data_IF_982371048542
#
_entry.id   IF_982371048542
#
_cell.length_a   1.000
_cell.length_b   1.000
_cell.length_c   1.000
_cell.angle_alpha   90.00
_cell.angle_beta   90.00
_cell.angle_gamma   90.00
#
_symmetry.space_group_name_H-M   'P 1'
#
loop_
_entity.id
_entity.type
_entity.pdbx_description
1 polymer ?
#
# COMPACT_ATOMS: atom_id res chain seq x y z
N UNK A 1 29.31 -33.90 -10.29
CA UNK A 1 28.86 -32.67 -9.65
C UNK A 1 27.71 -32.19 -10.57
N UNK A 2 26.42 -31.92 -9.75
CA UNK A 2 25.49 -31.32 -10.77
C UNK A 2 25.79 -29.77 -10.90
N UNK A 3 25.34 -29.12 -12.08
CA UNK A 3 25.79 -27.93 -12.58
C UNK A 3 24.81 -26.86 -11.70
N UNK A 4 25.33 -25.94 -11.03
CA UNK A 4 24.19 -25.32 -10.34
C UNK A 4 24.13 -23.90 -11.09
N UNK A 5 22.43 -23.96 -11.68
CA UNK A 5 21.80 -22.97 -12.46
C UNK A 5 21.72 -21.86 -11.41
N UNK A 6 22.19 -20.49 -11.83
CA UNK A 6 21.71 -19.41 -11.34
C UNK A 6 20.84 -18.17 -12.38
N UNK A 7 19.86 -17.46 -11.75
CA UNK A 7 18.48 -17.01 -12.30
C UNK A 7 19.28 -15.28 -12.15
N UNK A 8 18.94 -14.36 -12.43
CA UNK A 8 18.43 -13.11 -12.23
C UNK A 8 17.33 -12.61 -12.04
N UNK A 9 17.11 -11.60 -10.39
CA UNK A 9 15.37 -11.41 -10.43
C UNK A 9 14.41 -11.17 -11.15
N UNK A 10 14.71 -10.34 -12.46
CA UNK A 10 14.14 -10.56 -13.59
C UNK A 10 13.72 -11.75 -13.94
N UNK A 11 14.23 -13.16 -14.48
CA UNK A 11 13.97 -14.45 -14.45
C UNK A 11 12.56 -14.92 -13.51
N UNK A 12 12.76 -14.72 -12.23
CA UNK A 12 12.27 -14.99 -11.34
C UNK A 12 10.97 -14.40 -11.05
N UNK A 13 10.56 -12.88 -12.27
CA UNK A 13 9.14 -12.40 -11.59
C UNK A 13 9.29 -11.34 -10.86
N UNK A 14 10.59 -11.35 -9.58
CA UNK A 14 10.80 -10.28 -9.08
C UNK A 14 10.12 -8.52 -9.60
N UNK A 15 10.30 -7.88 -8.74
CA UNK A 15 10.13 -6.70 -8.93
C UNK A 15 11.07 -5.96 -7.94
N UNK A 16 11.71 -4.97 -9.15
CA UNK A 16 12.97 -3.93 -9.22
C UNK A 16 12.60 -2.89 -7.71
N UNK A 17 13.91 -2.81 -6.66
CA UNK A 17 13.71 -1.25 -5.87
C UNK A 17 13.74 -0.52 -6.79
N UNK A 18 12.91 0.92 -6.48
CA UNK A 18 13.78 2.31 -6.86
C UNK A 18 13.89 3.11 -5.91
N UNK A 19 14.78 4.05 -5.94
CA UNK A 19 15.10 5.22 -5.37
C UNK A 19 13.99 5.99 -4.73
N UNK A 20 13.80 6.44 -3.45
CA UNK A 20 12.76 7.52 -2.78
C UNK A 20 13.20 8.91 -3.78
N UNK A 21 13.06 9.41 -4.47
CA UNK A 21 13.06 10.91 -4.14
C UNK A 21 11.81 11.71 -4.25
N UNK A 22 12.57 12.32 -3.11
CA UNK A 22 11.38 13.18 -2.67
C UNK A 22 10.91 14.52 -3.51
N UNK A 23 12.19 15.08 -4.57
CA UNK A 23 11.65 16.25 -5.70
C UNK A 23 10.49 16.13 -6.28
N UNK A 24 10.33 14.70 -6.69
CA UNK A 24 9.36 14.26 -7.58
C UNK A 24 7.98 13.93 -6.80
N UNK A 25 7.75 14.10 -5.71
CA UNK A 25 6.45 14.30 -4.95
C UNK A 25 5.62 15.47 -5.07
N UNK A 26 4.27 15.71 -5.53
CA UNK A 26 3.63 16.44 -5.54
C UNK A 26 2.44 16.03 -4.86
N UNK A 27 1.76 14.74 -4.44
CA UNK A 27 0.56 14.57 -3.44
C UNK A 27 0.61 13.60 -2.93
N UNK A 28 0.30 13.52 -2.15
CA UNK A 28 0.06 12.32 -1.01
C UNK A 28 -0.06 10.93 -1.69
N UNK A 29 -0.84 10.58 -3.00
CA UNK A 29 -0.50 9.53 -4.08
C UNK A 29 0.55 9.25 -4.20
N UNK A 30 1.74 10.26 -4.86
CA UNK A 30 2.38 9.80 -5.33
C UNK A 30 3.81 9.53 -4.40
N UNK A 31 3.52 10.03 -2.85
CA UNK A 31 4.39 9.67 -2.26
C UNK A 31 3.88 8.61 -1.73
N UNK A 32 2.53 7.56 -1.27
CA UNK A 32 2.71 6.38 -1.39
C UNK A 32 2.88 5.40 -2.63
N UNK A 33 2.82 5.80 -3.73
CA UNK A 33 3.27 4.96 -4.87
C UNK A 33 4.92 5.26 -4.71
N UNK A 34 5.22 5.74 -4.62
CA UNK A 34 6.55 6.12 -4.07
C UNK A 34 7.43 5.29 -3.48
N UNK A 35 6.51 5.20 -2.27
CA UNK A 35 6.88 4.19 -1.42
C UNK A 35 7.31 3.04 -1.44
N UNK A 36 5.49 2.34 -2.15
CA UNK A 36 5.47 1.23 -2.92
C UNK A 36 6.76 0.37 -3.83
N UNK A 37 7.43 1.55 -4.00
CA UNK A 37 8.95 0.96 -5.02
C UNK A 37 9.85 0.50 -4.23
N UNK A 38 9.95 0.65 -2.88
CA UNK A 38 11.09 0.87 -2.10
C UNK A 38 10.85 -0.54 -0.77
N UNK A 39 11.27 -1.20 -0.36
CA UNK A 39 11.41 -1.88 0.75
C UNK A 39 10.98 -2.00 1.75
N UNK A 40 10.94 -3.19 2.51
CA UNK A 40 9.90 -3.11 3.61
C UNK A 40 9.05 -2.31 3.78
N UNK A 41 8.52 -1.85 5.23
CA UNK A 41 7.46 -1.25 5.48
C UNK A 41 6.69 0.21 4.26
N UNK A 42 7.85 0.00 3.36
CA UNK A 42 7.76 1.61 2.12
C UNK A 42 6.60 0.97 1.09
N UNK A 43 7.05 -0.47 0.93
CA UNK A 43 6.07 -1.16 -0.29
C UNK A 43 5.10 -1.38 0.36
N UNK A 44 4.98 -2.32 2.01
CA UNK A 44 3.57 -2.68 2.36
C UNK A 44 2.86 -1.54 2.32
N UNK A 45 3.00 -0.34 3.01
CA UNK A 45 2.32 1.01 2.63
C UNK A 45 1.61 1.31 0.99
N UNK A 46 2.67 0.71 -0.01
CA UNK A 46 1.75 1.39 -0.65
C UNK A 46 1.04 0.61 -1.96
N UNK A 47 1.30 -0.94 -1.85
CA UNK A 47 0.60 -1.99 -1.73
C UNK A 47 -0.51 -2.03 -0.60
N UNK A 48 -0.57 -1.63 0.35
CA UNK A 48 -1.81 -1.04 1.07
C UNK A 48 -2.94 0.07 1.28
N UNK A 49 -2.24 1.03 0.11
CA UNK A 49 -3.14 1.66 -0.68
C UNK A 49 -3.26 1.54 -2.05
N UNK A 50 -3.01 0.49 -3.24
CA UNK A 50 -3.25 0.41 -3.92
C UNK A 50 -4.50 -0.53 -3.69
N UNK A 51 -4.58 -1.65 -2.87
CA UNK A 51 -5.65 -2.71 -2.52
C UNK A 51 -6.90 -1.97 -1.99
N UNK A 52 -6.19 -0.87 -1.63
CA UNK A 52 -8.03 0.14 -0.26
C UNK A 52 -8.31 1.17 -1.46
N UNK A 53 -7.22 1.67 -2.71
CA UNK A 53 -7.79 2.47 -3.29
C UNK A 53 -8.85 1.73 -4.28
N UNK A 54 -8.49 0.35 -4.50
CA UNK A 54 -8.97 -0.20 -5.42
C UNK A 54 -10.80 -1.21 -5.07
N UNK A 55 -10.31 -1.17 -3.97
CA UNK A 55 -11.73 -1.46 -3.00
C UNK A 55 -12.70 -0.87 -2.99
N UNK A 56 -12.24 0.53 -2.51
CA UNK A 56 -13.16 2.07 -2.36
C UNK A 56 -13.58 2.71 -3.83
N UNK A 57 -12.94 2.41 -4.83
CA UNK A 57 -13.26 2.80 -6.30
C UNK A 57 -14.20 2.39 -6.74
N UNK A 58 -14.10 0.92 -6.45
CA UNK A 58 -15.30 -0.30 -7.09
C UNK A 58 -16.69 -0.01 -6.72
N UNK A 59 -17.25 0.50 -7.28
CA UNK A 59 -19.01 0.26 -6.92
C UNK A 59 -20.09 -0.81 -6.69
N UNK A 60 -19.01 -1.87 -6.65
CA UNK A 60 -19.53 -3.93 -6.51
C UNK A 60 -18.79 -4.42 -5.69
N UNK A 61 -18.17 -3.61 -5.08
CA UNK A 61 -17.22 -4.20 -4.13
C UNK A 61 -17.60 -3.68 -2.57
N UNK A 62 -17.75 -4.93 -2.01
CA UNK A 62 -18.59 -4.38 -0.23
C UNK A 62 -17.08 -4.66 0.41
N UNK A 63 -17.10 -3.59 0.77
CA UNK A 63 -15.79 -3.25 1.74
C UNK A 63 -16.29 -3.23 3.00
N UNK A 64 -15.29 -3.74 4.14
CA UNK A 64 -15.45 -4.26 5.16
C UNK A 64 -14.49 -3.71 6.22
N UNK A 65 -14.75 -2.95 7.41
CA UNK A 65 -13.94 -2.06 8.07
C UNK A 65 -13.33 -3.11 9.38
N UNK A 66 -12.80 -3.61 9.67
CA UNK A 66 -12.83 -4.38 11.20
C UNK A 66 -11.31 -3.76 11.75
N UNK A 67 -11.68 -3.28 13.21
CA UNK A 67 -11.08 -2.45 14.07
C UNK A 67 -10.89 -3.24 15.60
N UNK A 68 -9.34 -2.50 16.03
CA UNK A 68 -8.94 -3.03 17.82
C UNK A 68 -10.09 -1.69 18.22
N UNK A 69 -10.09 -1.40 19.33
CA UNK A 69 -10.75 -1.02 20.46
C UNK A 69 -9.83 0.23 20.33
N UNK A 70 -8.32 -0.36 20.50
CA UNK A 70 -7.17 0.29 20.54
C UNK A 70 -7.23 1.60 19.31
N UNK A 71 -7.88 1.35 18.37
CA UNK A 71 -7.62 2.15 17.41
C UNK A 71 -7.88 3.52 18.11
N UNK A 72 -9.22 3.81 18.68
CA UNK A 72 -9.83 4.71 19.24
C UNK A 72 -9.12 5.53 20.26
N UNK A 73 -8.51 4.42 21.03
CA UNK A 73 -6.89 5.13 22.34
C UNK A 73 -5.87 5.68 21.60
N UNK A 74 -5.24 5.05 20.17
CA UNK A 74 -4.51 5.83 19.55
C UNK A 74 -4.61 6.64 18.79
N UNK A 75 -5.66 7.80 19.08
CA UNK A 75 -6.41 8.75 17.92
C UNK A 75 -6.55 8.76 17.14
N UNK A 76 -6.75 7.30 15.94
CA UNK A 76 -7.33 6.99 15.05
C UNK A 76 -9.23 6.96 14.89
N UNK A 77 -9.31 7.40 15.52
CA UNK A 77 -11.00 8.21 15.66
C UNK A 77 -11.95 8.56 14.48
N UNK A 78 -10.93 9.52 13.94
CA UNK A 78 -11.24 11.03 13.32
C UNK A 78 -11.19 10.46 11.56
N UNK A 79 -9.88 9.85 11.45
CA UNK A 79 -9.79 9.30 10.05
C UNK A 79 -10.72 7.81 9.78
N UNK A 80 -11.38 7.21 10.84
CA UNK A 80 -12.52 6.23 10.86
C UNK A 80 -13.63 6.87 10.60
N UNK A 81 -13.55 7.79 11.21
CA UNK A 81 -15.46 8.22 10.86
C UNK A 81 -15.53 8.92 9.31
N UNK A 82 -14.10 9.81 9.36
CA UNK A 82 -13.73 10.56 7.43
C UNK A 82 -14.53 9.01 6.61
N UNK A 83 -13.83 7.94 7.14
CA UNK A 83 -14.01 6.79 5.88
C UNK A 83 -15.42 6.48 5.22
N UNK A 84 -15.93 6.59 7.12
CA UNK A 84 -17.80 5.94 6.93
C UNK A 84 -17.80 7.62 6.06
N UNK A 85 -18.13 8.61 6.28
CA UNK A 85 -19.16 9.97 6.23
C UNK A 85 -18.48 9.71 4.72
N UNK A 86 -17.88 9.72 4.10
CA UNK A 86 -17.32 9.34 2.71
C UNK A 86 -18.34 7.93 2.02
N UNK A 87 -18.59 7.10 2.44
CA UNK A 87 -19.10 6.28 2.11
C UNK A 87 -17.76 5.07 1.74
N UNK A 88 -16.39 5.30 2.54
CA UNK A 88 -15.53 4.11 2.10
C UNK A 88 -15.90 2.87 2.47
N UNK A 89 -16.53 2.31 3.67
CA UNK A 89 -16.54 1.22 4.36
C UNK A 89 -18.41 1.74 5.17
#
# INVERSE_FOLDING_TARGET
>A
MSVREFHDGAKDGLEALEPFDPDRIVSFEDLLVAMGKTAFGGRKLGEAFEVLWAMVSDPDCKVVLTLSGAMTIAKMGKIVSRMVDEGMV
#
